data_IF_903609346070
#
_entry.id   IF_903609346070
#
_cell.length_a   1.000
_cell.length_b   1.000
_cell.length_c   1.000
_cell.angle_alpha   90.00
_cell.angle_beta   90.00
_cell.angle_gamma   90.00
#
_symmetry.space_group_name_H-M   'P 1'
#
loop_
_entity.id
_entity.type
_entity.pdbx_description
1 polymer ?
#
# COMPACT_ATOMS: atom_id res chain seq x y z
N UNK A 1 -89.88 -9.30 -8.75
CA UNK A 1 -89.57 -8.57 -7.66
C UNK A 1 -88.75 -8.18 -7.19
N UNK A 2 -87.17 -7.69 -8.11
CA UNK A 2 -87.17 -5.94 -7.81
C UNK A 2 -86.12 -6.35 -6.68
N UNK A 3 -84.64 -6.71 -6.82
CA UNK A 3 -83.49 -5.44 -6.37
C UNK A 3 -83.71 -4.75 -5.16
N UNK A 4 -82.86 -4.57 -4.15
CA UNK A 4 -81.73 -3.65 -4.91
C UNK A 4 -80.81 -3.87 -3.12
N UNK A 5 -79.64 -4.67 -3.20
CA UNK A 5 -78.27 -3.36 -3.71
C UNK A 5 -78.45 -1.95 -3.15
N UNK A 6 -77.98 -1.54 -1.94
CA UNK A 6 -77.12 -0.91 -1.10
C UNK A 6 -76.04 -1.11 -0.33
N UNK A 7 -74.78 -1.05 -0.46
CA UNK A 7 -73.62 -0.44 -0.69
C UNK A 7 -73.68 0.75 0.56
N UNK A 8 -73.04 0.14 1.57
CA UNK A 8 -71.84 1.33 2.70
C UNK A 8 -70.72 0.27 2.80
N UNK A 9 -69.74 0.75 1.80
CA UNK A 9 -67.98 0.59 2.52
C UNK A 9 -68.15 1.49 3.63
N UNK A 10 -66.98 0.72 4.43
CA UNK A 10 -66.24 1.15 4.65
C UNK A 10 -65.06 0.16 5.01
N UNK A 11 -64.36 0.17 3.66
CA UNK A 11 -62.93 -0.43 3.98
C UNK A 11 -62.16 0.89 4.80
N UNK A 12 -61.88 -0.09 5.67
CA UNK A 12 -60.63 0.41 6.41
C UNK A 12 -59.25 0.43 5.89
N UNK A 13 -59.12 1.00 6.00
CA UNK A 13 -57.88 0.89 4.83
C UNK A 13 -56.81 0.21 5.74
N UNK A 14 -56.64 -0.52 4.64
CA UNK A 14 -55.75 -1.99 4.84
C UNK A 14 -54.45 -1.14 4.81
N UNK A 15 -53.93 -0.26 5.37
CA UNK A 15 -52.69 0.40 5.45
C UNK A 15 -52.13 -0.71 6.26
N UNK A 16 -51.40 -1.66 4.81
CA UNK A 16 -50.31 -2.97 5.19
C UNK A 16 -48.98 -2.73 6.27
N UNK A 17 -49.36 -3.08 7.31
CA UNK A 17 -48.50 -2.88 8.78
C UNK A 17 -47.47 -3.69 8.64
N UNK A 18 -46.39 -4.73 7.48
CA UNK A 18 -46.06 -5.75 7.34
C UNK A 18 -44.53 -5.44 7.53
N UNK A 19 -43.85 -3.86 6.45
CA UNK A 19 -42.89 -3.45 6.78
C UNK A 19 -42.49 -3.14 8.15
N UNK A 20 -43.10 -2.41 9.21
CA UNK A 20 -42.81 -1.82 9.63
C UNK A 20 -42.47 -2.71 11.00
N UNK A 21 -42.98 -3.84 10.59
CA UNK A 21 -43.02 -4.94 12.09
C UNK A 21 -41.95 -5.70 11.85
N UNK A 22 -41.48 -5.97 10.74
CA UNK A 22 -40.43 -6.76 10.15
C UNK A 22 -39.09 -5.57 10.78
N UNK A 23 -39.04 -4.49 10.21
CA UNK A 23 -38.04 -3.09 10.76
C UNK A 23 -38.12 -3.59 12.51
N UNK A 24 -38.75 -3.67 12.94
CA UNK A 24 -38.37 -3.47 14.57
C UNK A 24 -38.33 -4.88 15.15
N UNK A 25 -38.62 -5.74 14.25
CA UNK A 25 -38.08 -7.52 14.77
C UNK A 25 -36.58 -7.67 14.32
N UNK A 26 -36.38 -7.08 13.03
CA UNK A 26 -34.65 -6.93 12.70
C UNK A 26 -34.31 -5.86 13.85
N UNK A 27 -34.45 -4.86 14.21
CA UNK A 27 -34.04 -4.29 14.98
C UNK A 27 -34.02 -4.96 16.34
N UNK A 28 -34.73 -5.61 16.60
CA UNK A 28 -35.00 -6.10 18.23
C UNK A 28 -33.69 -7.54 18.11
N UNK A 29 -33.36 -8.30 16.97
CA UNK A 29 -32.43 -9.20 16.54
C UNK A 29 -31.01 -8.49 16.52
N UNK A 30 -30.79 -7.71 16.13
CA UNK A 30 -29.60 -6.40 15.82
C UNK A 30 -29.20 -6.16 17.25
N UNK A 31 -29.78 -5.75 17.98
CA UNK A 31 -29.92 -5.10 18.99
C UNK A 31 -29.54 -6.17 19.94
N UNK A 32 -29.97 -7.72 20.41
CA UNK A 32 -29.79 -8.41 20.92
C UNK A 32 -28.37 -9.04 20.42
N UNK A 33 -27.85 -9.16 19.15
CA UNK A 33 -26.54 -9.55 18.33
C UNK A 33 -25.73 -8.34 19.23
N UNK A 34 -25.98 -6.95 19.13
CA UNK A 34 -25.21 -6.67 19.52
C UNK A 34 -24.86 -6.53 20.87
N UNK A 35 -26.05 -6.85 22.12
CA UNK A 35 -25.61 -7.51 23.05
C UNK A 35 -24.61 -8.33 23.65
N UNK A 36 -24.60 -9.25 22.91
CA UNK A 36 -24.08 -10.29 22.73
C UNK A 36 -22.68 -10.64 22.40
N UNK A 37 -22.23 -9.15 21.23
CA UNK A 37 -21.15 -9.01 20.99
C UNK A 37 -20.25 -8.28 22.67
N UNK A 38 -21.06 -7.46 23.07
CA UNK A 38 -20.91 -6.41 24.35
C UNK A 38 -20.10 -7.66 25.33
N UNK A 39 -21.28 -8.85 25.62
CA UNK A 39 -20.84 -9.38 26.69
C UNK A 39 -19.80 -10.64 26.41
N UNK A 40 -19.42 -11.02 24.84
CA UNK A 40 -17.99 -11.53 24.45
C UNK A 40 -16.89 -10.51 24.59
N UNK A 41 -16.58 -9.54 24.13
CA UNK A 41 -15.69 -8.65 24.34
C UNK A 41 -15.01 -8.24 25.06
N UNK A 42 -15.88 -7.88 26.51
CA UNK A 42 -15.67 -8.03 27.57
C UNK A 42 -14.78 -8.81 28.39
N UNK A 43 -15.19 -10.59 28.01
CA UNK A 43 -14.18 -11.45 28.28
C UNK A 43 -12.94 -11.19 28.12
N UNK A 44 -12.48 -10.74 27.32
CA UNK A 44 -10.85 -10.02 27.12
C UNK A 44 -10.11 -9.32 27.41
N UNK A 45 -8.65 -9.32 27.87
CA UNK A 45 -8.11 -8.52 28.15
C UNK A 45 -8.44 -6.96 27.76
N UNK A 46 -8.41 -6.01 28.67
CA UNK A 46 -8.48 -4.88 28.45
C UNK A 46 -7.14 -3.80 28.78
N UNK A 47 -6.78 -3.28 27.52
CA UNK A 47 -5.53 -2.16 27.78
C UNK A 47 -6.34 -0.85 27.29
N UNK A 48 -5.78 0.14 28.26
CA UNK A 48 -5.89 1.80 28.24
C UNK A 48 -4.57 1.67 26.99
N UNK A 49 -4.85 3.07 25.96
CA UNK A 49 -4.02 3.24 25.09
C UNK A 49 -4.67 4.60 24.89
N UNK A 50 -3.75 5.66 25.17
CA UNK A 50 -4.30 7.15 25.32
C UNK A 50 -5.26 7.06 25.92
N UNK A 51 -6.65 7.83 25.36
CA UNK A 51 -8.03 8.60 26.04
C UNK A 51 -9.01 7.17 26.04
N UNK A 52 -8.75 6.40 25.67
CA UNK A 52 -9.54 4.86 24.52
C UNK A 52 -9.13 3.78 25.57
N UNK A 53 -10.26 2.96 25.92
CA UNK A 53 -10.02 1.36 26.44
C UNK A 53 -9.90 0.60 25.34
N UNK A 54 -9.26 -0.34 25.33
CA UNK A 54 -9.29 -1.50 23.81
C UNK A 54 -9.07 -2.78 24.72
N UNK A 55 -9.82 -3.65 23.86
CA UNK A 55 -9.93 -4.79 24.05
C UNK A 55 -8.77 -5.76 23.49
N UNK A 56 -7.74 -6.64 23.73
CA UNK A 56 -7.57 -7.47 23.39
C UNK A 56 -7.65 -8.58 23.30
N UNK A 57 -7.80 -9.16 21.91
CA UNK A 57 -8.39 -10.09 21.16
C UNK A 57 -6.60 -11.04 21.11
N UNK A 58 -7.34 -12.26 21.63
CA UNK A 58 -6.36 -13.34 21.75
C UNK A 58 -5.62 -13.85 20.25
N UNK A 59 -4.85 -14.35 19.66
CA UNK A 59 -4.23 -14.23 18.85
C UNK A 59 -5.13 -15.84 17.99
N UNK A 60 -5.68 -16.33 16.83
CA UNK A 60 -5.89 -16.75 16.19
C UNK A 60 -5.49 -18.18 15.93
N UNK A 61 -6.06 -19.01 16.77
CA UNK A 61 -5.28 -20.56 15.97
C UNK A 61 -6.08 -21.26 14.48
N UNK A 62 -6.67 -20.41 14.36
CA UNK A 62 -7.08 -20.84 12.73
C UNK A 62 -5.86 -20.69 11.61
N UNK A 63 -5.14 -21.82 11.01
CA UNK A 63 -4.71 -21.65 10.15
C UNK A 63 -5.22 -21.22 8.57
N UNK A 64 -5.03 -20.31 8.59
CA UNK A 64 -5.48 -19.49 7.45
C UNK A 64 -4.25 -19.54 6.17
N UNK A 65 -4.65 -20.17 5.03
CA UNK A 65 -3.52 -20.44 3.50
C UNK A 65 -2.89 -19.23 3.29
N UNK A 66 -2.21 -18.65 3.80
CA UNK A 66 -1.06 -17.52 2.71
C UNK A 66 -1.04 -17.87 1.28
N UNK A 67 -1.42 -15.96 1.10
CA UNK A 67 -1.06 -15.79 -0.38
C UNK A 67 0.37 -16.18 -0.44
N UNK A 68 0.83 -17.39 -1.45
CA UNK A 68 2.46 -17.22 -1.51
C UNK A 68 3.10 -15.84 -2.39
N UNK A 69 3.84 -15.42 -1.48
CA UNK A 69 5.12 -14.67 -2.72
C UNK A 69 6.33 -15.63 -2.71
N UNK A 70 6.80 -15.72 -4.19
CA UNK A 70 7.70 -16.38 -4.56
C UNK A 70 9.00 -15.67 -4.08
N UNK A 71 9.74 -16.87 -3.62
CA UNK A 71 11.21 -15.95 -3.07
C UNK A 71 12.22 -15.44 -4.22
N UNK A 72 12.15 -14.44 -4.41
CA UNK A 72 13.10 -13.52 -5.34
C UNK A 72 14.26 -14.30 -5.75
N UNK A 73 14.81 -15.03 -6.52
CA UNK A 73 15.67 -15.50 -7.22
C UNK A 73 17.10 -14.49 -6.70
N UNK A 74 18.51 -14.59 -6.67
CA UNK A 74 19.31 -13.77 -6.42
C UNK A 74 20.03 -13.31 -8.04
N UNK A 75 20.08 -12.03 -8.19
CA UNK A 75 20.85 -11.80 -9.16
C UNK A 75 22.20 -12.05 -9.31
N UNK A 76 22.77 -12.04 -10.53
CA UNK A 76 24.36 -12.46 -10.66
C UNK A 76 25.27 -11.77 -9.91
N UNK A 77 25.05 -10.43 -9.88
CA UNK A 77 25.62 -9.58 -8.89
C UNK A 77 25.37 -9.54 -7.65
N UNK A 78 24.31 -9.52 -7.21
CA UNK A 78 23.90 -10.68 -5.57
C UNK A 78 24.68 -11.69 -5.08
N UNK A 79 25.04 -12.19 -6.43
CA UNK A 79 25.81 -13.83 -6.26
C UNK A 79 27.21 -13.63 -5.79
N UNK A 80 27.51 -12.65 -6.82
CA UNK A 80 29.06 -12.04 -7.05
C UNK A 80 29.71 -11.47 -5.88
N UNK A 81 28.40 -10.44 -5.45
CA UNK A 81 28.69 -9.40 -4.21
C UNK A 81 28.57 -10.13 -2.93
N UNK A 82 27.56 -11.32 -2.70
CA UNK A 82 28.03 -12.14 -1.57
C UNK A 82 29.18 -13.09 -1.73
N UNK A 83 29.86 -13.65 -2.75
CA UNK A 83 31.22 -14.50 -2.79
C UNK A 83 32.16 -13.68 -2.58
N UNK A 84 32.23 -12.33 -2.82
CA UNK A 84 33.23 -10.91 -2.58
C UNK A 84 33.42 -10.43 -1.58
N UNK A 85 31.98 -11.03 -0.51
CA UNK A 85 31.86 -9.77 0.78
C UNK A 85 31.79 -8.69 0.60
N UNK A 86 30.78 -8.13 -0.39
CA UNK A 86 30.82 -6.63 -0.82
C UNK A 86 29.76 -6.43 0.13
N UNK A 87 29.58 -5.31 1.18
CA UNK A 87 28.49 -4.53 1.64
C UNK A 87 28.46 -2.93 0.86
N UNK A 88 27.08 -3.13 1.06
CA UNK A 88 26.10 -1.42 0.70
C UNK A 88 26.55 -0.48 1.37
N UNK A 89 27.65 0.66 0.49
CA UNK A 89 27.88 1.95 1.06
C UNK A 89 26.55 2.49 1.57
N UNK A 90 26.04 3.34 2.77
CA UNK A 90 25.58 4.37 3.14
C UNK A 90 25.65 5.58 3.43
N UNK A 91 24.38 6.45 2.53
CA UNK A 91 24.44 7.83 2.10
C UNK A 91 24.51 8.25 1.24
N UNK A 92 23.51 9.74 0.73
CA UNK A 92 23.14 10.18 -0.37
C UNK A 92 24.00 10.76 -0.32
N UNK A 93 24.51 11.89 0.57
CA UNK A 93 25.65 12.64 0.27
C UNK A 93 26.83 12.58 0.41
N UNK A 94 27.78 13.40 -0.57
CA UNK A 94 28.75 13.28 -0.76
C UNK A 94 29.64 14.68 -0.69
N UNK A 95 30.83 15.10 0.24
CA UNK A 95 31.00 15.84 0.54
C UNK A 95 32.32 16.44 -1.40
N UNK A 96 31.79 18.06 -1.30
CA UNK A 96 32.55 18.05 -2.61
C UNK A 96 32.94 19.43 -2.25
N UNK A 97 34.79 19.34 -2.54
CA UNK A 97 35.51 20.09 -1.93
C UNK A 97 35.99 21.24 -2.56
N UNK A 98 35.39 21.85 -3.78
CA UNK A 98 35.08 22.99 -4.85
C UNK A 98 34.00 23.94 -4.29
N UNK A 99 33.42 23.24 -3.60
CA UNK A 99 31.50 24.13 -3.20
C UNK A 99 31.76 24.07 -1.44
N UNK A 100 32.87 23.37 -0.99
CA UNK A 100 33.07 23.18 0.51
C UNK A 100 31.32 22.72 0.73
N UNK A 101 31.06 21.61 0.33
CA UNK A 101 29.28 21.67 0.74
C UNK A 101 29.44 19.86 0.62
N UNK A 102 28.19 19.62 1.08
CA UNK A 102 27.17 18.23 1.02
C UNK A 102 26.55 18.36 -0.05
N UNK A 103 26.58 18.11 -1.19
CA UNK A 103 25.84 17.68 -2.15
C UNK A 103 25.31 16.00 -2.48
N UNK A 104 24.40 15.97 -3.19
CA UNK A 104 23.82 14.66 -3.32
C UNK A 104 24.68 14.07 -4.27
N UNK A 105 24.75 12.93 -3.90
CA UNK A 105 25.45 12.04 -5.05
C UNK A 105 24.67 11.76 -6.61
N UNK A 106 23.26 11.55 -6.55
CA UNK A 106 22.90 11.45 -7.92
C UNK A 106 21.36 12.70 -7.61
N UNK A 107 20.78 13.27 -8.79
CA UNK A 107 19.51 14.07 -9.17
C UNK A 107 20.31 15.00 -9.52
N UNK A 108 19.07 16.03 -9.71
CA UNK A 108 19.32 17.66 -10.12
C UNK A 108 20.66 17.70 -9.49
N UNK A 109 20.55 18.24 -8.20
CA UNK A 109 21.55 19.03 -7.79
C UNK A 109 23.27 18.39 -7.59
N UNK A 110 22.98 17.04 -8.14
CA UNK A 110 24.36 16.49 -8.31
C UNK A 110 25.08 17.04 -8.99
N UNK A 111 26.92 16.64 -8.66
CA UNK A 111 28.10 17.32 -9.40
C UNK A 111 28.05 17.05 -10.91
N UNK A 112 27.70 15.73 -11.40
CA UNK A 112 27.69 15.32 -12.80
C UNK A 112 26.43 15.86 -13.12
N UNK A 113 25.34 16.38 -12.76
CA UNK A 113 24.25 17.06 -13.74
C UNK A 113 24.14 18.51 -13.43
N UNK A 114 24.96 19.48 -12.58
CA UNK A 114 24.98 20.59 -11.84
C UNK A 114 25.96 20.77 -13.18
N UNK A 115 27.88 20.11 -13.36
CA UNK A 115 28.12 20.07 -15.00
C UNK A 115 27.62 20.35 -16.27
N UNK A 116 26.76 19.09 -16.66
CA UNK A 116 25.79 19.05 -17.46
C UNK A 116 25.14 20.35 -17.67
N UNK A 117 24.35 21.35 -16.68
CA UNK A 117 23.75 22.32 -17.00
C UNK A 117 24.70 24.04 -16.66
N UNK A 118 25.92 23.93 -16.58
CA UNK A 118 26.90 24.72 -16.24
C UNK A 118 27.44 25.42 -17.58
N UNK A 119 27.00 24.67 -18.63
CA UNK A 119 27.32 24.62 -20.15
C UNK A 119 28.70 24.85 -20.68
N UNK A 120 29.53 25.60 -19.47
CA UNK A 120 30.97 25.21 -19.38
C UNK A 120 31.41 23.99 -19.18
N UNK A 121 32.25 23.66 -20.04
CA UNK A 121 32.97 22.35 -19.63
C UNK A 121 34.84 22.52 -19.79
N UNK A 122 35.37 22.55 -18.87
CA UNK A 122 37.03 22.67 -19.27
C UNK A 122 37.32 21.44 -19.55
N UNK A 123 37.69 21.20 -20.54
CA UNK A 123 38.20 19.41 -20.94
C UNK A 123 37.82 19.08 -22.41
N UNK A 124 38.45 17.96 -22.86
CA UNK A 124 38.48 17.25 -24.67
C UNK A 124 37.08 16.85 -24.86
N UNK A 125 36.56 16.65 -23.80
CA UNK A 125 34.87 15.79 -23.76
C UNK A 125 33.72 16.69 -24.67
N UNK A 126 32.87 16.92 -25.55
CA UNK A 126 31.94 17.55 -26.07
C UNK A 126 30.65 17.17 -24.74
N UNK A 127 29.86 17.60 -24.51
CA UNK A 127 28.84 17.68 -23.87
C UNK A 127 28.17 16.20 -24.61
N UNK A 128 27.72 16.66 -25.72
CA UNK A 128 26.92 15.23 -26.85
C UNK A 128 27.75 13.97 -26.25
N UNK A 129 28.97 13.66 -26.39
CA UNK A 129 29.71 12.65 -26.14
C UNK A 129 29.10 12.29 -24.22
N UNK A 130 29.25 13.17 -23.67
CA UNK A 130 28.52 12.59 -22.10
C UNK A 130 27.71 11.88 -22.38
N UNK A 131 26.89 13.03 -22.81
CA UNK A 131 25.61 12.36 -23.07
C UNK A 131 24.85 11.05 -23.71
N UNK A 132 25.99 10.82 -24.89
CA UNK A 132 25.94 9.92 -25.50
C UNK A 132 26.25 8.61 -24.59
N UNK A 133 27.11 8.74 -23.85
CA UNK A 133 27.78 7.96 -22.52
C UNK A 133 26.82 7.60 -21.37
N UNK A 134 26.15 8.13 -21.30
CA UNK A 134 25.43 8.44 -20.02
C UNK A 134 24.27 7.06 -20.44
N UNK A 135 23.83 7.68 -21.82
CA UNK A 135 22.60 6.96 -22.66
C UNK A 135 23.22 5.40 -23.10
N UNK A 136 24.53 5.19 -23.45
CA UNK A 136 24.45 3.87 -23.45
C UNK A 136 24.85 2.84 -21.99
N UNK A 137 25.12 3.00 -21.25
CA UNK A 137 25.21 2.70 -19.92
C UNK A 137 23.86 3.25 -19.15
N UNK A 138 22.99 3.22 -19.79
CA UNK A 138 21.37 2.88 -18.99
C UNK A 138 21.06 2.02 -19.87
N UNK A 139 21.43 2.26 -21.05
CA UNK A 139 20.96 1.08 -22.00
C UNK A 139 21.41 -0.65 -21.82
N UNK A 140 22.55 -0.53 -21.48
CA UNK A 140 23.35 -1.44 -21.19
C UNK A 140 22.67 -2.19 -19.33
N UNK A 141 22.64 -1.28 -18.75
CA UNK A 141 21.61 -1.35 -17.36
C UNK A 141 20.75 -2.17 -17.53
N UNK A 142 19.32 -1.65 -18.19
CA UNK A 142 18.10 -2.10 -19.12
C UNK A 142 18.37 -3.20 -19.44
N UNK A 143 19.21 -4.12 -20.42
CA UNK A 143 19.43 -4.96 -20.77
C UNK A 143 19.68 -6.00 -20.00
N UNK A 144 20.72 -5.82 -18.47
CA UNK A 144 20.97 -6.36 -17.73
C UNK A 144 19.79 -6.90 -16.51
N UNK A 145 19.45 -5.83 -16.44
CA UNK A 145 17.41 -5.79 -15.50
C UNK A 145 16.68 -7.03 -16.23
N UNK A 146 16.60 -6.70 -17.62
CA UNK A 146 15.82 -7.45 -18.31
C UNK A 146 16.55 -9.40 -18.68
N UNK A 147 17.48 -9.03 -18.72
CA UNK A 147 18.19 -10.63 -18.92
C UNK A 147 17.74 -11.63 -16.98
N UNK A 148 18.42 -10.87 -16.37
CA UNK A 148 18.00 -10.95 -14.80
C UNK A 148 16.64 -11.46 -14.36
N UNK A 149 15.50 -10.34 -14.82
CA UNK A 149 14.22 -10.94 -14.96
C UNK A 149 13.96 -12.25 -15.22
N UNK A 150 14.31 -12.56 -16.78
CA UNK A 150 14.28 -13.77 -17.18
C UNK A 150 14.60 -14.83 -16.98
N UNK A 151 15.82 -14.77 -16.01
CA UNK A 151 16.17 -15.64 -15.33
C UNK A 151 15.54 -16.44 -13.78
N UNK A 152 14.46 -15.59 -13.57
CA UNK A 152 13.74 -15.96 -12.41
C UNK A 152 12.85 -17.17 -13.76
#
# INVERSE_FOLDING_TARGET
>A
MKAYLNLLTVTKNVDFPLKDNIHTEINKEASAMIAFFKKEVKKHKTVQKDLDLVYVLDQNDYQIPMQYSEKQAKTKWEAFAAKKGIKKKKGSLVYDEELKKYIPRFGPYSKKNLLLKSAVLEGEKSFNELKKEKKERIKVNIRNQRANKKRK
#
